data_IF_962819833308
#
_entry.id   IF_962819833308
#
_cell.length_a   1.000
_cell.length_b   1.000
_cell.length_c   1.000
_cell.angle_alpha   90.00
_cell.angle_beta   90.00
_cell.angle_gamma   90.00
#
_symmetry.space_group_name_H-M   'P 1'
#
loop_
_entity.id
_entity.type
_entity.pdbx_description
1 polymer ?
#
# COMPACT_ATOMS: atom_id res chain seq x y z
N UNK A 1 35.26 -4.47 -22.96
CA UNK A 1 34.32 -3.62 -22.17
C UNK A 1 33.26 -3.75 -23.34
N UNK A 2 32.18 -4.34 -22.86
CA UNK A 2 30.71 -4.86 -23.62
C UNK A 2 29.80 -3.34 -23.70
N UNK A 3 30.11 -2.53 -24.55
CA UNK A 3 28.83 -1.45 -24.94
C UNK A 3 27.48 -1.92 -24.46
N UNK A 4 26.80 -1.72 -22.97
CA UNK A 4 25.45 -2.20 -23.29
C UNK A 4 24.74 -1.32 -24.48
N UNK A 5 23.92 -1.83 -25.21
CA UNK A 5 22.92 -1.42 -25.81
C UNK A 5 22.37 -0.55 -25.29
N UNK A 6 22.06 0.67 -25.21
CA UNK A 6 21.07 1.61 -24.47
C UNK A 6 19.79 0.80 -24.91
N UNK A 7 18.80 0.70 -23.56
CA UNK A 7 17.85 -0.05 -23.43
C UNK A 7 16.56 0.60 -24.66
N UNK A 8 15.90 0.54 -25.76
CA UNK A 8 15.45 1.41 -26.28
C UNK A 8 13.97 0.99 -26.30
N UNK A 9 13.18 2.00 -25.45
CA UNK A 9 12.07 1.43 -25.49
C UNK A 9 11.20 1.70 -26.13
N UNK A 10 10.23 1.01 -27.12
CA UNK A 10 9.40 1.45 -28.16
C UNK A 10 8.69 2.78 -28.10
N UNK A 11 8.52 3.41 -29.30
CA UNK A 11 7.68 5.10 -29.29
C UNK A 11 6.06 4.34 -28.73
N UNK A 12 5.65 3.70 -29.33
CA UNK A 12 4.13 3.10 -29.57
C UNK A 12 3.88 2.90 -27.90
N UNK A 13 4.86 2.29 -26.68
CA UNK A 13 4.85 2.12 -26.03
C UNK A 13 4.80 3.07 -24.82
N UNK A 14 6.24 4.15 -24.77
CA UNK A 14 5.88 5.16 -24.30
C UNK A 14 4.93 5.90 -24.58
N UNK A 15 4.01 5.62 -25.66
CA UNK A 15 2.86 6.51 -25.95
C UNK A 15 1.58 5.96 -24.99
N UNK A 16 1.81 4.65 -24.90
CA UNK A 16 0.50 4.12 -23.70
C UNK A 16 0.64 4.41 -22.67
N UNK A 17 2.07 4.28 -22.36
CA UNK A 17 2.59 4.58 -20.50
C UNK A 17 2.40 6.02 -20.64
N UNK A 18 2.75 6.83 -21.32
CA UNK A 18 1.91 8.35 -20.85
C UNK A 18 0.30 8.83 -21.15
N UNK A 19 -0.01 7.69 -21.83
CA UNK A 19 -2.20 8.05 -22.11
C UNK A 19 -1.81 7.10 -21.06
N UNK A 20 -1.47 6.09 -20.11
CA UNK A 20 -2.21 5.68 -18.99
C UNK A 20 -1.48 6.65 -17.43
N UNK A 21 -0.09 6.92 -17.33
CA UNK A 21 -0.62 8.06 -16.68
C UNK A 21 -0.91 9.33 -16.32
N UNK A 22 -1.91 9.57 -17.75
CA UNK A 22 -2.88 10.60 -17.43
C UNK A 22 -3.57 11.20 -16.89
N UNK A 23 -3.83 11.77 -15.44
CA UNK A 23 -4.43 11.50 -14.63
C UNK A 23 -6.30 12.54 -14.99
N UNK A 24 -6.53 12.95 -15.99
CA UNK A 24 -7.82 12.90 -17.33
C UNK A 24 -8.59 11.93 -17.33
N UNK A 25 -8.16 10.79 -17.27
CA UNK A 25 -8.46 9.45 -17.61
C UNK A 25 -8.52 8.15 -16.91
N UNK A 26 -9.62 7.82 -16.31
CA UNK A 26 -9.19 5.88 -15.84
C UNK A 26 -8.39 5.05 -16.53
N UNK A 27 -7.59 4.25 -16.10
CA UNK A 27 -6.89 3.89 -17.02
C UNK A 27 -6.42 2.14 -15.97
N UNK A 28 -6.47 1.17 -17.08
CA UNK A 28 -6.23 -0.46 -16.62
C UNK A 28 -5.05 -0.71 -17.49
N UNK A 29 -4.22 -1.33 -16.85
CA UNK A 29 -2.67 -1.25 -17.38
C UNK A 29 -3.07 -2.71 -17.08
N UNK A 30 -2.49 -3.16 -18.62
CA UNK A 30 -1.99 -4.69 -18.29
C UNK A 30 -0.69 -4.87 -19.09
N UNK A 31 0.08 -5.66 -18.30
CA UNK A 31 1.23 -5.34 -18.19
C UNK A 31 2.05 -6.65 -18.52
N UNK A 32 3.28 -7.09 -18.55
CA UNK A 32 4.20 -7.88 -18.18
C UNK A 32 5.12 -7.71 -16.92
N UNK A 33 5.82 -8.88 -16.40
CA UNK A 33 6.87 -8.31 -15.74
C UNK A 33 7.74 -7.36 -16.10
N UNK A 34 8.26 -6.42 -15.52
CA UNK A 34 9.24 -5.94 -16.44
C UNK A 34 8.76 -4.61 -17.62
N UNK A 35 7.69 -4.60 -17.97
CA UNK A 35 6.65 -3.67 -18.74
C UNK A 35 6.70 -2.27 -18.31
N UNK A 36 7.48 -1.89 -16.89
CA UNK A 36 7.13 -0.57 -16.68
C UNK A 36 6.03 -0.28 -16.11
N UNK A 37 5.05 -1.21 -15.19
CA UNK A 37 4.06 -0.56 -14.40
C UNK A 37 4.48 -0.13 -13.52
N UNK A 38 5.23 -0.30 -12.51
CA UNK A 38 5.30 0.57 -11.54
C UNK A 38 6.25 2.04 -12.46
N UNK A 39 6.32 2.04 -13.24
CA UNK A 39 6.87 3.69 -14.15
C UNK A 39 5.69 4.46 -14.04
N UNK A 40 4.82 3.72 -14.72
CA UNK A 40 3.49 4.30 -14.82
C UNK A 40 2.62 4.75 -13.83
N UNK A 41 2.91 3.85 -12.60
CA UNK A 41 2.06 4.61 -11.44
C UNK A 41 2.68 5.36 -10.75
N UNK A 42 3.76 5.29 -10.70
CA UNK A 42 4.89 6.87 -10.14
C UNK A 42 4.50 8.20 -11.42
N UNK A 43 4.89 7.88 -12.46
CA UNK A 43 3.83 9.00 -13.58
C UNK A 43 2.96 9.41 -13.28
N UNK A 44 2.03 8.62 -12.99
CA UNK A 44 0.98 9.05 -12.80
C UNK A 44 0.80 9.77 -11.59
N UNK A 45 1.29 9.74 -10.22
CA UNK A 45 1.35 10.00 -8.79
C UNK A 45 2.08 11.36 -9.30
N UNK A 46 2.70 11.86 -10.01
CA UNK A 46 3.56 12.94 -10.12
C UNK A 46 2.65 14.19 -11.21
N UNK A 47 2.05 13.68 -12.20
CA UNK A 47 1.36 14.42 -13.11
C UNK A 47 0.15 14.71 -12.16
N UNK A 48 -0.53 13.87 -11.37
CA UNK A 48 -1.48 14.43 -10.64
C UNK A 48 -1.28 15.74 -9.39
N UNK A 49 0.35 15.61 -8.73
CA UNK A 49 0.93 16.69 -8.79
C UNK A 49 0.54 17.59 -9.21
N UNK A 50 1.35 17.53 -10.12
CA UNK A 50 1.41 18.96 -11.42
C UNK A 50 0.31 19.50 -12.06
N UNK A 51 -0.25 18.74 -11.96
CA UNK A 51 -2.06 19.36 -12.52
C UNK A 51 -2.71 20.05 -11.62
N UNK A 52 -1.79 20.10 -10.39
CA UNK A 52 -1.97 20.64 -8.58
C UNK A 52 -2.53 20.02 -7.65
N UNK A 53 -3.04 18.73 -7.43
CA UNK A 53 -3.77 17.91 -6.87
C UNK A 53 -2.92 17.67 -5.25
N UNK A 54 -3.31 18.20 -4.62
CA UNK A 54 -3.01 18.30 -3.00
C UNK A 54 -2.43 16.47 -2.90
N UNK A 55 -1.02 16.94 -2.56
CA UNK A 55 -0.81 15.23 -1.74
C UNK A 55 -1.36 14.79 -1.11
N UNK A 56 -2.00 14.94 -0.13
CA UNK A 56 -2.52 14.71 0.77
C UNK A 56 -4.44 14.00 0.29
N UNK A 57 -4.87 13.98 -0.62
CA UNK A 57 -5.37 14.03 -1.84
C UNK A 57 -5.39 12.27 -2.78
N UNK A 58 -4.61 12.36 -3.11
CA UNK A 58 -3.57 10.84 -3.55
C UNK A 58 -3.60 10.06 -2.90
N UNK A 59 -4.54 9.08 -3.16
CA UNK A 59 -4.69 7.69 -2.47
C UNK A 59 -3.73 6.72 -3.68
N UNK A 60 -2.18 6.05 -3.04
CA UNK A 60 -1.78 4.59 -3.63
C UNK A 60 -1.76 3.42 -3.10
N UNK A 61 -2.37 2.44 -3.80
CA UNK A 61 -2.62 1.52 -2.92
C UNK A 61 -1.84 0.59 -3.32
N UNK A 62 -0.73 -0.31 -2.87
CA UNK A 62 -0.21 -1.39 -3.29
C UNK A 62 -0.50 -2.83 -2.46
N UNK A 63 0.09 -4.02 -2.62
CA UNK A 63 0.40 -5.23 -2.05
C UNK A 63 0.98 -5.35 -0.77
N UNK A 64 2.06 -4.96 -0.65
CA UNK A 64 3.05 -4.62 -0.09
C UNK A 64 3.68 -3.60 0.58
N UNK A 65 3.98 -3.98 1.95
CA UNK A 65 4.71 -2.59 2.79
C UNK A 65 6.20 -2.21 1.78
N UNK A 66 6.76 -3.09 1.41
CA UNK A 66 8.15 -2.65 0.47
C UNK A 66 8.04 -2.22 -1.14
N UNK A 67 6.94 -2.48 -1.56
CA UNK A 67 5.94 -1.45 -2.91
C UNK A 67 6.02 -0.31 -2.81
N UNK A 68 5.28 -0.26 -1.47
CA UNK A 68 4.80 1.17 -0.97
C UNK A 68 6.28 2.01 -0.86
N UNK A 69 6.90 1.48 -0.15
CA UNK A 69 8.40 2.08 0.37
C UNK A 69 9.22 2.73 -1.19
N UNK A 70 9.03 1.81 -1.88
CA UNK A 70 9.99 1.36 -3.12
C UNK A 70 9.19 2.48 -4.13
N UNK A 71 7.87 2.52 -4.26
CA UNK A 71 7.26 3.81 -5.05
C UNK A 71 7.32 5.29 -4.32
N UNK A 72 7.25 5.60 -2.98
CA UNK A 72 7.41 6.53 -2.51
C UNK A 72 8.79 7.24 -2.99
N UNK A 73 10.01 6.62 -2.62
CA UNK A 73 11.00 6.34 -2.77
C UNK A 73 11.47 7.02 -4.11
N UNK A 74 10.70 6.36 -5.36
CA UNK A 74 10.60 6.82 -7.07
C UNK A 74 9.83 7.93 -6.98
N UNK A 75 9.24 8.79 -6.44
CA UNK A 75 8.39 10.05 -6.15
C UNK A 75 9.31 11.02 -5.49
N UNK A 76 9.94 10.69 -4.85
CA UNK A 76 10.41 11.84 -3.76
C UNK A 76 11.87 11.70 -4.30
N UNK A 77 12.44 10.94 -5.62
CA UNK A 77 14.00 11.33 -6.01
C UNK A 77 13.64 11.79 -7.31
N UNK A 78 12.30 11.68 -8.31
CA UNK A 78 11.75 12.47 -9.28
C UNK A 78 11.64 13.71 -8.79
N UNK A 79 11.17 14.13 -7.67
CA UNK A 79 10.80 15.61 -7.00
C UNK A 79 11.90 16.13 -6.64
N UNK A 80 12.71 15.69 -6.19
CA UNK A 80 13.95 15.87 -5.41
C UNK A 80 14.99 16.96 -7.13
N UNK A 81 15.32 15.45 -7.59
CA UNK A 81 16.13 15.66 -8.75
C UNK A 81 15.13 16.98 -9.83
N UNK A 82 13.90 17.22 -9.97
CA UNK A 82 13.54 18.71 -9.99
C UNK A 82 13.80 19.71 -10.22
N UNK A 83 14.19 19.97 -8.81
CA UNK A 83 14.54 21.23 -7.87
C UNK A 83 15.80 21.63 -8.12
N UNK A 84 16.97 20.51 -8.44
CA UNK A 84 18.01 20.98 -8.99
C UNK A 84 18.28 20.92 -10.31
N UNK A 85 17.84 20.87 -11.22
CA UNK A 85 17.73 20.86 -12.66
C UNK A 85 17.80 22.14 -13.10
N UNK A 86 18.41 22.34 -14.31
CA UNK A 86 18.36 23.72 -15.45
C UNK A 86 17.16 23.81 -15.60
N UNK A 87 16.50 24.83 -16.25
CA UNK A 87 15.21 24.95 -16.57
C UNK A 87 14.89 24.30 -18.21
N UNK A 88 16.48 24.21 -19.50
CA UNK A 88 16.20 23.35 -20.34
C UNK A 88 16.25 21.77 -20.36
N UNK A 89 16.75 21.21 -18.77
CA UNK A 89 16.31 19.68 -18.46
C UNK A 89 15.25 19.33 -17.89
N UNK A 90 14.61 20.10 -17.09
CA UNK A 90 13.83 20.45 -16.23
C UNK A 90 12.61 20.16 -17.70
N UNK A 91 12.61 21.42 -18.63
CA UNK A 91 11.50 21.37 -19.27
C UNK A 91 11.26 20.05 -20.26
N UNK A 92 12.49 19.74 -20.93
CA UNK A 92 12.35 18.21 -21.61
C UNK A 92 12.06 16.97 -20.31
N UNK A 93 12.01 17.10 -19.10
CA UNK A 93 11.55 16.03 -18.34
C UNK A 93 10.08 15.40 -18.21
N UNK A 94 9.68 17.22 -18.10
CA UNK A 94 8.12 17.54 -18.38
C UNK A 94 7.49 16.97 -19.43
N UNK A 95 8.29 17.34 -20.48
CA UNK A 95 7.75 17.65 -22.14
C UNK A 95 7.80 15.83 -22.12
N UNK A 96 8.57 14.63 -21.75
CA UNK A 96 8.93 13.54 -21.49
C UNK A 96 7.66 12.84 -20.60
N UNK A 97 7.48 13.56 -19.45
CA UNK A 97 5.99 13.15 -18.36
C UNK A 97 4.49 13.08 -19.25
N UNK A 98 4.63 14.64 -19.65
CA UNK A 98 3.48 15.09 -20.29
C UNK A 98 3.24 15.20 -21.68
N UNK A 99 4.22 15.11 -22.25
CA UNK A 99 3.70 14.73 -24.17
C UNK A 99 3.36 16.26 -24.30
N UNK A 100 3.85 17.53 -23.78
CA UNK A 100 2.98 18.85 -23.65
C UNK A 100 4.42 19.77 -23.81
N UNK A 101 4.56 21.01 -24.12
CA UNK A 101 5.63 21.99 -23.98
C UNK A 101 5.14 21.99 -22.78
N UNK A 102 6.81 22.51 -21.74
CA UNK A 102 6.80 22.96 -20.61
C UNK A 102 6.04 24.61 -20.29
N UNK A 103 5.19 24.96 -19.63
CA UNK A 103 5.49 26.50 -19.26
C UNK A 103 6.70 27.05 -18.36
N UNK A 104 6.77 28.31 -18.41
CA UNK A 104 7.62 28.63 -17.32
C UNK A 104 6.69 28.56 -16.08
N UNK A 105 5.18 29.10 -15.54
CA UNK A 105 4.50 28.31 -14.74
C UNK A 105 4.27 26.91 -14.33
N UNK A 106 4.66 25.57 -15.20
CA UNK A 106 4.52 24.36 -15.05
C UNK A 106 6.32 24.07 -14.39
N UNK A 107 7.51 25.05 -14.71
CA UNK A 107 8.86 24.66 -14.09
C UNK A 107 8.80 24.74 -12.56
N UNK A 108 7.88 26.24 -12.57
CA UNK A 108 7.78 26.94 -11.14
C UNK A 108 6.93 25.59 -10.13
N UNK A 109 6.22 25.38 -10.29
CA UNK A 109 5.55 24.52 -9.80
C UNK A 109 6.12 23.05 -9.49
N UNK A 110 6.88 22.73 -10.65
CA UNK A 110 7.14 21.31 -10.51
C UNK A 110 8.62 21.38 -9.30
N UNK A 111 9.41 23.04 -9.23
CA UNK A 111 10.11 22.99 -8.29
C UNK A 111 10.01 23.08 -7.41
N UNK A 112 8.53 23.23 -6.63
CA UNK A 112 8.02 23.37 -5.61
C UNK A 112 7.18 22.12 -5.11
N UNK A 113 6.98 21.18 -6.07
CA UNK A 113 6.28 20.31 -5.47
C UNK A 113 7.01 19.29 -4.68
N UNK A 114 8.35 19.12 -4.85
CA UNK A 114 9.65 18.29 -3.63
C UNK A 114 8.90 18.74 -2.10
N UNK A 115 8.83 20.19 -1.68
CA UNK A 115 9.06 20.79 -0.80
C UNK A 115 7.14 20.55 -0.10
N UNK A 116 6.44 20.92 -1.23
CA UNK A 116 4.79 20.99 -0.86
C UNK A 116 4.60 19.04 -0.65
N UNK A 117 5.37 17.68 -1.29
CA UNK A 117 5.17 16.86 -0.50
C UNK A 117 5.74 16.21 0.36
N UNK A 118 7.17 16.30 1.11
CA UNK A 118 7.29 16.46 2.35
C UNK A 118 7.14 17.34 3.59
N UNK A 119 6.42 18.45 3.29
CA UNK A 119 5.55 19.35 4.28
C UNK A 119 4.02 19.04 4.64
N UNK A 120 3.74 18.08 3.34
CA UNK A 120 2.30 17.85 3.57
C UNK A 120 2.22 16.87 4.91
N UNK A 121 1.29 16.99 5.94
CA UNK A 121 0.98 16.32 7.47
C UNK A 121 0.35 14.88 6.77
N UNK A 122 1.30 14.02 7.84
CA UNK A 122 1.24 12.62 7.41
C UNK A 122 1.76 12.27 6.00
N UNK A 123 2.05 12.47 5.10
CA UNK A 123 2.66 12.58 3.73
C UNK A 123 1.67 11.89 2.63
N UNK A 124 3.29 11.86 1.83
CA UNK A 124 2.24 10.88 0.71
C UNK A 124 1.65 10.09 0.89
N UNK A 125 0.33 9.53 0.54
CA UNK A 125 -0.53 8.40 1.27
C UNK A 125 -0.03 7.00 0.16
N UNK A 126 0.94 7.09 0.13
CA UNK A 126 1.22 5.77 -0.61
C UNK A 126 1.06 4.30 0.48
N UNK A 127 0.80 3.25 0.50
CA UNK A 127 -0.06 2.61 1.61
C UNK A 127 -0.13 1.18 1.20
N UNK A 128 -0.31 -0.03 1.94
CA UNK A 128 -1.26 -0.91 1.70
C UNK A 128 -2.62 -0.75 1.91
N UNK A 129 -3.38 -1.85 1.57
CA UNK A 129 -5.08 -1.61 1.72
C UNK A 129 -5.11 -2.39 3.39
N UNK A 130 -4.22 -2.92 3.87
CA UNK A 130 -4.14 -3.26 5.57
C UNK A 130 -3.97 -1.80 6.15
N UNK A 131 -2.93 -1.06 5.68
CA UNK A 131 -2.67 -0.06 6.64
C UNK A 131 -3.54 1.32 6.34
N UNK A 132 -4.50 1.41 4.82
CA UNK A 132 -5.56 2.03 4.41
C UNK A 132 -6.88 1.76 5.62
N UNK A 133 -7.28 0.64 5.81
CA UNK A 133 -8.10 -0.10 6.47
C UNK A 133 -8.09 -0.05 7.84
N UNK A 134 -7.01 -0.30 8.68
CA UNK A 134 -6.48 0.18 10.03
C UNK A 134 -6.27 1.80 10.31
N UNK A 135 -5.99 2.49 9.04
CA UNK A 135 -6.25 4.22 9.74
C UNK A 135 -7.21 4.60 9.88
N UNK A 136 -8.52 4.10 8.62
CA UNK A 136 -9.70 4.31 8.71
C UNK A 136 -10.55 3.74 10.04
N UNK A 137 -10.36 2.12 10.31
CA UNK A 137 -10.96 2.07 11.71
C UNK A 137 -10.18 3.14 12.70
N UNK A 138 -9.20 3.32 12.76
CA UNK A 138 -8.47 4.10 14.19
C UNK A 138 -9.18 5.89 13.72
N UNK A 139 -10.12 6.31 12.40
CA UNK A 139 -10.64 7.14 12.33
C UNK A 139 -11.78 7.19 13.16
N UNK A 140 -12.99 6.16 12.91
CA UNK A 140 -14.01 6.19 13.05
C UNK A 140 -14.23 4.36 14.09
N UNK A 141 -14.11 4.28 15.36
CA UNK A 141 -13.63 3.07 15.54
C UNK A 141 -15.07 3.02 16.25
N UNK A 142 -16.13 3.77 16.90
CA UNK A 142 -17.78 3.83 17.13
C UNK A 142 -18.15 3.49 16.25
N UNK A 143 -18.61 3.55 14.82
CA UNK A 143 -18.77 3.39 13.73
C UNK A 143 -18.67 1.91 13.31
N UNK A 144 -17.34 1.51 13.76
CA UNK A 144 -17.05 0.48 13.01
C UNK A 144 -17.10 -0.91 14.11
N UNK A 145 -17.49 -0.18 15.44
CA UNK A 145 -17.85 -1.09 16.50
C UNK A 145 -16.63 -1.45 17.01
N UNK A 146 -15.64 -1.16 17.33
CA UNK A 146 -13.92 -1.52 17.81
C UNK A 146 -14.03 -0.61 18.61
N UNK A 147 -13.05 -1.26 19.58
CA UNK A 147 -12.18 -0.29 20.76
C UNK A 147 -11.69 0.96 20.22
N UNK A 148 -11.45 2.13 20.71
CA UNK A 148 -11.20 3.42 20.93
C UNK A 148 -9.66 3.53 20.47
N UNK A 149 -8.83 2.37 21.06
CA UNK A 149 -7.60 2.30 21.35
C UNK A 149 -7.17 0.99 20.83
N UNK A 150 -7.86 0.02 19.73
CA UNK A 150 -7.58 -1.24 19.53
C UNK A 150 -5.80 -1.57 19.04
N UNK A 151 -5.42 -2.92 18.86
CA UNK A 151 -4.18 -2.76 18.72
C UNK A 151 -4.35 -3.91 17.48
N UNK A 152 -3.38 -3.77 16.59
CA UNK A 152 -3.92 -4.64 15.17
C UNK A 152 -2.28 -5.92 16.20
N UNK A 153 -2.97 -7.29 16.03
CA UNK A 153 -2.49 -8.43 16.77
C UNK A 153 -1.59 -8.43 15.87
N UNK A 154 -0.03 -9.07 15.49
CA UNK A 154 0.94 -9.68 14.58
C UNK A 154 0.45 -11.19 14.71
N UNK A 155 0.44 -12.30 13.45
CA UNK A 155 -0.18 -13.41 13.35
C UNK A 155 0.54 -14.46 14.61
N UNK A 156 2.06 -13.90 15.04
CA UNK A 156 2.61 -14.88 16.19
C UNK A 156 1.50 -14.41 17.46
N UNK A 157 1.22 -13.67 17.76
CA UNK A 157 1.32 -12.56 18.97
C UNK A 157 -0.51 -13.54 19.46
N UNK A 158 -1.23 -13.37 18.13
CA UNK A 158 -2.80 -13.79 18.00
C UNK A 158 -2.97 -15.62 17.79
N UNK A 159 -1.43 -15.83 17.19
CA UNK A 159 -1.80 -17.21 17.97
C UNK A 159 -1.44 -17.65 18.85
N UNK A 160 -0.32 -17.48 19.66
CA UNK A 160 0.29 -17.50 21.14
C UNK A 160 -1.06 -17.33 22.35
N UNK A 161 -1.57 -16.04 22.02
CA UNK A 161 -2.88 -15.48 22.63
C UNK A 161 -3.99 -16.89 23.27
N UNK A 162 -4.33 -17.10 21.59
CA UNK A 162 -5.47 -18.11 21.14
C UNK A 162 -5.11 -19.52 21.82
N UNK A 163 -3.55 -20.67 21.65
CA UNK A 163 -3.37 -21.01 22.44
C UNK A 163 -3.56 -20.98 23.85
N UNK A 164 -2.95 -20.07 24.62
CA UNK A 164 -3.16 -19.71 26.17
C UNK A 164 -4.55 -19.50 26.73
N UNK A 165 -5.18 -19.18 25.81
CA UNK A 165 -6.83 -18.85 25.92
C UNK A 165 -7.45 -20.46 26.08
N UNK A 166 -7.24 -21.24 24.43
CA UNK A 166 -7.39 -22.60 24.76
C UNK A 166 -7.29 -23.46 25.73
N UNK A 167 -5.94 -23.22 25.88
CA UNK A 167 -5.63 -24.27 27.28
C UNK A 167 -6.78 -23.96 28.89
N UNK A 168 -6.58 -22.93 28.70
CA UNK A 168 -7.91 -22.32 30.41
C UNK A 168 -8.77 -23.02 30.04
N UNK A 169 -9.49 -23.03 28.40
CA UNK A 169 -10.85 -23.18 28.98
C UNK A 169 -11.11 -24.85 28.82
N UNK A 170 -9.94 -25.29 28.04
CA UNK A 170 -10.05 -27.26 28.76
C UNK A 170 -8.83 -27.46 29.55
N UNK A 171 -8.47 -27.15 30.60
CA UNK A 171 -8.52 -27.37 32.12
C UNK A 171 -9.15 -26.82 32.66
N UNK A 172 -10.50 -25.77 32.41
CA UNK A 172 -11.47 -25.51 33.39
C UNK A 172 -12.09 -26.48 33.18
N UNK A 173 -12.55 -27.07 31.96
CA UNK A 173 -13.17 -28.19 31.46
C UNK A 173 -12.93 -29.77 32.41
N UNK A 174 -12.02 -29.82 32.61
CA UNK A 174 -11.37 -31.24 33.13
C UNK A 174 -11.50 -30.49 34.54
N UNK A 175 -11.37 -29.08 35.06
CA UNK A 175 -11.46 -29.23 36.59
C UNK A 175 -12.56 -29.14 36.98
N UNK A 176 -13.45 -29.30 36.74
CA UNK A 176 -14.86 -29.61 37.54
C UNK A 176 -15.97 -27.97 36.73
N UNK A 177 -15.68 -27.59 35.80
CA UNK A 177 -17.00 -26.65 35.18
C UNK A 177 -17.24 -27.73 34.43
N UNK A 178 -18.90 -27.52 34.78
CA UNK A 178 -19.81 -28.68 34.49
C UNK A 178 -20.47 -28.86 33.08
N UNK A 179 -20.04 -27.21 32.83
CA UNK A 179 -20.61 -27.02 31.11
C UNK A 179 -19.69 -26.97 30.25
N UNK A 180 -18.36 -26.97 30.65
CA UNK A 180 -17.25 -27.32 29.49
C UNK A 180 -16.69 -28.29 29.65
N UNK A 181 -17.51 -29.13 31.00
CA UNK A 181 -17.05 -30.78 30.79
C UNK A 181 -17.57 -31.74 29.53
N UNK A 182 -18.67 -31.31 29.99
CA UNK A 182 -20.03 -31.74 28.94
C UNK A 182 -19.67 -31.26 27.46
N UNK A 183 -19.69 -30.08 27.60
CA UNK A 183 -19.20 -29.60 25.96
C UNK A 183 -17.79 -29.93 25.39
N UNK A 184 -17.19 -30.48 26.31
CA UNK A 184 -15.48 -31.00 26.07
C UNK A 184 -15.90 -33.07 26.08
N UNK A 185 -17.06 -33.27 26.61
CA UNK A 185 -17.10 -35.22 26.45
C UNK A 185 -17.96 -35.20 25.15
N UNK A 186 -18.92 -34.14 24.83
CA UNK A 186 -19.43 -34.64 23.55
C UNK A 186 -18.42 -34.54 22.08
N UNK A 187 -17.05 -33.47 22.57
CA UNK A 187 -16.41 -33.17 21.08
C UNK A 187 -15.09 -34.21 20.82
N UNK A 188 -14.96 -34.83 22.13
CA UNK A 188 -14.08 -35.26 22.30
C UNK A 188 -13.62 -36.94 21.40
N UNK A 189 -14.84 -37.16 21.37
CA UNK A 189 -15.43 -38.10 20.16
C UNK A 189 -14.80 -38.05 18.68
N UNK A 190 -14.95 -37.09 18.30
CA UNK A 190 -14.68 -36.89 17.21
C UNK A 190 -13.44 -35.74 16.80
N UNK A 191 -13.12 -35.43 17.73
CA UNK A 191 -11.49 -34.89 17.77
C UNK A 191 -10.29 -34.56 19.36
N UNK A 192 -9.39 -35.39 19.23
CA UNK A 192 -8.56 -34.70 20.62
C UNK A 192 -7.41 -34.28 20.01
N UNK A 193 -6.82 -33.81 20.71
CA UNK A 193 -4.96 -32.83 20.76
C UNK A 193 -5.12 -31.80 19.61
N UNK A 194 -4.12 -31.93 19.08
CA UNK A 194 -4.30 -30.96 18.11
C UNK A 194 -5.31 -30.89 17.02
N UNK A 195 -6.18 -31.80 16.46
CA UNK A 195 -7.22 -31.30 15.85
C UNK A 195 -8.72 -30.97 16.59
N UNK A 196 -8.25 -31.24 17.53
CA UNK A 196 -9.69 -30.25 18.53
C UNK A 196 -9.12 -29.00 18.42
N UNK A 197 -8.14 -29.16 18.84
CA UNK A 197 -7.30 -27.34 19.02
C UNK A 197 -7.54 -26.36 17.49
N UNK A 198 -6.98 -27.15 16.01
CA UNK A 198 -7.79 -26.44 14.79
C UNK A 198 -9.11 -26.89 14.57
N UNK A 199 -10.16 -27.11 15.04
CA UNK A 199 -11.29 -27.41 15.53
C UNK A 199 -11.85 -26.23 15.55
N UNK A 200 -11.39 -26.01 16.61
CA UNK A 200 -11.87 -24.69 17.48
C UNK A 200 -11.29 -23.43 16.95
N UNK A 201 -9.90 -23.52 16.18
CA UNK A 201 -9.66 -22.49 15.90
C UNK A 201 -10.32 -22.08 14.17
N UNK A 202 -10.83 -23.16 13.93
CA UNK A 202 -11.18 -22.68 12.24
C UNK A 202 -13.11 -22.57 12.76
N UNK A 203 -13.96 -22.57 13.93
CA UNK A 203 -15.14 -22.23 14.08
C UNK A 203 -15.20 -20.66 14.70
N UNK A 204 -13.87 -20.54 14.98
CA UNK A 204 -14.24 -18.60 15.31
C UNK A 204 -13.33 -17.98 14.12
N UNK A 205 -13.23 -18.40 12.99
CA UNK A 205 -12.54 -17.82 11.77
C UNK A 205 -13.92 -17.28 10.73
#
# INVERSE_FOLDING_TARGET
MSRREAFVVDPGTEDAQRRAADPRASAWVSANAGAGKTKVLTDRVVRLLLDGAAPARILCLTFTKAAAANMSIRIFRTLGRWVTLGDAALSAELVALTGRAASPTDLDAARRLFARAVETPGGLKIETLHALCERLLHMFPFEANVPARFAVLDENLAAEMFAHETDKVLAAAVGGDAALGWALDLVTPEATGEALRKAIRQAMA
#
